data_IF_281670833642
#
_entry.id   IF_281670833642
#
_cell.length_a   1.000
_cell.length_b   1.000
_cell.length_c   1.000
_cell.angle_alpha   90.00
_cell.angle_beta   90.00
_cell.angle_gamma   90.00
#
_symmetry.space_group_name_H-M   'P 1'
#
loop_
_entity.id
_entity.type
_entity.pdbx_description
1 polymer ?
#
# COMPACT_ATOMS: atom_id res chain seq x y z
N UNK A 1 11.23 42.10 3.92
CA UNK A 1 11.16 42.26 4.74
C UNK A 1 11.05 40.72 5.60
N UNK A 2 11.84 39.47 5.54
CA UNK A 2 10.99 38.39 6.00
C UNK A 2 11.09 38.84 7.40
N UNK A 3 10.11 39.06 8.49
CA UNK A 3 9.73 38.20 9.60
C UNK A 3 10.11 37.19 10.31
N UNK A 4 11.99 37.14 10.85
CA UNK A 4 11.87 35.86 11.12
C UNK A 4 11.25 35.77 12.67
N UNK A 5 10.08 34.95 12.45
CA UNK A 5 9.49 34.81 13.75
C UNK A 5 9.87 33.24 14.04
N UNK A 6 10.59 33.30 14.77
CA UNK A 6 10.89 32.35 15.97
C UNK A 6 9.88 31.88 16.49
N UNK A 7 8.73 31.28 16.64
CA UNK A 7 7.68 31.44 17.82
C UNK A 7 8.44 30.78 18.71
N UNK A 8 8.65 31.68 20.10
CA UNK A 8 9.08 30.97 21.21
C UNK A 8 8.81 29.92 21.41
N UNK A 9 8.95 28.44 21.81
CA UNK A 9 8.47 27.29 21.85
C UNK A 9 8.26 27.63 23.53
N UNK A 10 6.97 27.09 23.88
CA UNK A 10 6.79 26.68 25.23
C UNK A 10 7.27 25.53 25.96
N UNK A 11 8.27 26.02 26.92
CA UNK A 11 9.02 24.91 27.67
C UNK A 11 8.48 23.75 27.53
N UNK A 12 8.75 22.64 27.20
CA UNK A 12 8.66 21.19 27.18
C UNK A 12 8.28 20.76 28.15
N UNK A 13 7.08 21.36 28.96
CA UNK A 13 6.47 20.98 30.78
C UNK A 13 5.49 20.18 30.57
N UNK A 14 5.63 18.68 30.69
CA UNK A 14 4.63 17.61 30.29
C UNK A 14 3.15 18.16 31.51
N UNK A 15 3.60 18.37 32.66
CA UNK A 15 2.65 19.21 33.25
C UNK A 15 1.54 20.03 33.01
N UNK A 16 2.34 21.18 32.29
CA UNK A 16 2.15 22.29 31.81
C UNK A 16 0.83 22.24 30.18
N UNK A 17 2.03 21.20 29.72
CA UNK A 17 0.75 20.33 28.35
C UNK A 17 -0.81 19.92 28.65
N UNK A 18 -0.58 19.04 29.78
CA UNK A 18 -1.50 18.78 30.32
C UNK A 18 -2.36 19.84 31.20
N UNK A 19 -2.13 20.93 31.87
CA UNK A 19 -2.65 22.06 32.26
C UNK A 19 -3.79 22.51 30.99
N UNK A 20 -2.71 22.92 30.06
CA UNK A 20 -3.38 23.38 28.94
C UNK A 20 -4.48 22.97 28.12
N UNK A 21 -4.41 21.53 27.99
CA UNK A 21 -5.09 20.50 27.65
C UNK A 21 -6.21 20.13 28.24
N UNK A 22 -6.23 20.42 29.83
CA UNK A 22 -7.42 20.26 30.80
C UNK A 22 -8.46 21.68 30.37
N UNK A 23 -8.16 22.96 29.34
CA UNK A 23 -8.63 24.30 29.75
C UNK A 23 -8.78 24.22 27.85
N UNK A 24 -8.92 22.91 27.36
CA UNK A 24 -9.75 23.00 26.25
C UNK A 24 -8.47 23.31 24.85
N UNK A 25 -6.96 23.63 25.54
CA UNK A 25 -5.93 23.77 24.32
C UNK A 25 -6.41 22.65 23.18
N UNK A 26 -6.18 22.16 21.86
CA UNK A 26 -5.68 21.18 21.36
C UNK A 26 -4.41 21.37 20.78
N UNK A 27 -3.95 20.24 20.15
CA UNK A 27 -3.02 20.40 19.15
C UNK A 27 -2.66 21.02 18.20
N UNK A 28 -1.77 21.81 17.54
CA UNK A 28 -2.25 21.97 16.39
C UNK A 28 -2.16 21.00 15.12
N UNK A 29 -1.39 19.95 15.31
CA UNK A 29 -1.22 18.49 14.88
C UNK A 29 -2.42 17.88 14.69
N UNK A 30 -3.41 17.68 15.69
CA UNK A 30 -4.83 17.51 15.82
C UNK A 30 -5.74 18.51 14.70
N UNK A 31 -5.53 19.55 14.77
CA UNK A 31 -6.22 20.65 14.41
C UNK A 31 -5.83 20.18 12.95
N UNK A 32 -4.82 20.04 12.11
CA UNK A 32 -3.84 20.48 10.75
C UNK A 32 -4.48 19.21 10.15
N UNK A 33 -5.01 18.81 9.22
CA UNK A 33 -5.36 17.78 8.48
C UNK A 33 -4.24 17.97 7.52
N UNK A 34 -3.79 16.80 7.16
CA UNK A 34 -2.57 16.71 6.49
C UNK A 34 -3.06 15.54 5.20
N UNK A 35 -2.97 16.01 3.94
CA UNK A 35 -3.29 15.04 2.60
C UNK A 35 -2.62 15.03 1.80
N UNK A 36 -2.06 14.10 0.91
CA UNK A 36 -1.10 14.01 -0.10
C UNK A 36 -1.72 13.48 -1.42
N UNK A 37 -2.04 14.84 -2.45
CA UNK A 37 -2.37 14.67 -3.16
C UNK A 37 -1.48 14.28 -4.73
N UNK A 38 -1.97 13.75 -5.33
CA UNK A 38 -1.13 13.16 -7.18
C UNK A 38 -1.20 14.68 -7.76
N UNK A 39 -0.45 14.36 -8.94
CA UNK A 39 -0.33 15.85 -10.04
C UNK A 39 0.13 15.01 -10.75
N UNK A 40 -0.41 15.49 -12.27
CA UNK A 40 0.23 14.99 -13.46
C UNK A 40 -0.22 14.10 -14.02
N UNK A 41 0.73 13.04 -14.93
CA UNK A 41 -0.61 12.05 -15.37
C UNK A 41 -0.25 10.71 -14.63
N UNK A 42 -1.58 9.81 -14.90
CA UNK A 42 -1.12 8.68 -13.92
C UNK A 42 -1.04 7.94 -14.71
N UNK A 43 0.05 6.59 -14.71
CA UNK A 43 0.98 5.77 -15.69
C UNK A 43 0.80 4.30 -14.66
N UNK A 44 0.09 3.18 -16.03
CA UNK A 44 0.21 2.32 -15.23
C UNK A 44 2.07 1.93 -15.79
N UNK A 45 2.21 1.08 -14.78
CA UNK A 45 4.31 1.03 -15.14
C UNK A 45 4.13 -0.75 -14.38
N UNK A 46 5.33 -1.25 -15.01
CA UNK A 46 5.88 -2.27 -14.31
C UNK A 46 6.53 -2.43 -12.97
N UNK A 47 6.80 -1.20 -12.32
CA UNK A 47 7.76 -0.56 -11.38
C UNK A 47 6.46 -0.34 -10.11
N UNK A 48 5.11 -0.17 -11.14
CA UNK A 48 4.00 0.43 -9.91
C UNK A 48 3.80 -1.23 -9.46
N UNK A 49 3.86 -2.77 -10.67
CA UNK A 49 3.50 -3.41 -10.28
C UNK A 49 3.77 -4.32 -9.79
N UNK A 50 5.36 -4.14 -9.17
CA UNK A 50 6.16 -4.96 -8.84
C UNK A 50 6.18 -4.45 -7.47
N UNK A 51 5.95 -3.18 -7.18
CA UNK A 51 5.45 -2.81 -5.94
C UNK A 51 4.25 -3.03 -5.09
N UNK A 52 3.04 -3.15 -6.18
CA UNK A 52 1.78 -4.11 -5.59
C UNK A 52 1.99 -4.83 -4.51
N UNK A 53 2.56 -6.14 -6.15
CA UNK A 53 2.81 -7.47 -5.95
C UNK A 53 3.93 -7.62 -5.01
N UNK A 54 4.76 -6.68 -4.52
CA UNK A 54 5.94 -6.68 -2.96
C UNK A 54 4.64 -6.52 -1.85
N UNK A 55 4.17 -5.41 -1.62
CA UNK A 55 2.98 -5.26 -0.85
C UNK A 55 2.35 -6.77 -0.52
N UNK A 56 1.54 -6.80 -1.51
CA UNK A 56 0.58 -8.00 -1.91
C UNK A 56 1.35 -9.53 -1.04
N UNK A 57 2.62 -9.63 -1.36
CA UNK A 57 3.35 -10.97 -1.47
C UNK A 57 3.73 -10.34 0.04
N UNK A 58 4.23 -9.26 0.91
CA UNK A 58 4.37 -9.23 2.10
C UNK A 58 3.06 -9.00 3.36
N UNK A 59 2.13 -8.92 3.06
CA UNK A 59 0.94 -8.09 3.70
C UNK A 59 0.93 -9.14 4.67
N UNK A 60 0.55 -10.08 4.98
CA UNK A 60 0.38 -11.21 6.41
C UNK A 60 1.96 -10.71 7.30
N UNK A 61 3.10 -10.29 6.92
CA UNK A 61 4.24 -10.06 7.75
C UNK A 61 4.11 -8.76 7.92
N UNK A 62 3.71 -7.88 7.14
CA UNK A 62 3.43 -6.04 7.56
C UNK A 62 3.26 -5.79 8.69
N UNK A 63 2.04 -6.50 9.13
CA UNK A 63 1.00 -5.95 10.09
C UNK A 63 1.25 -6.75 11.34
N UNK A 64 2.42 -7.75 11.34
CA UNK A 64 2.49 -8.72 12.50
C UNK A 64 3.92 -7.94 13.42
N UNK A 65 3.59 -8.99 14.74
CA UNK A 65 5.13 -8.37 15.81
C UNK A 65 5.91 -9.35 15.72
N UNK A 66 7.01 -9.71 15.98
CA UNK A 66 8.11 -10.50 15.85
C UNK A 66 7.69 -11.70 16.75
N UNK A 67 6.55 -12.03 17.28
CA UNK A 67 6.18 -13.30 17.61
C UNK A 67 4.78 -13.91 16.26
N UNK A 68 4.68 -13.13 15.65
CA UNK A 68 3.86 -13.28 14.69
C UNK A 68 2.07 -12.95 14.73
N UNK A 69 1.80 -12.17 15.70
CA UNK A 69 0.72 -11.36 15.94
C UNK A 69 0.21 -10.61 15.70
N UNK A 70 -1.14 -9.98 15.25
CA UNK A 70 -1.16 -8.78 14.93
C UNK A 70 -1.24 -7.55 15.88
N UNK A 71 -0.30 -6.49 15.01
CA UNK A 71 -0.17 -5.47 16.06
C UNK A 71 -1.79 -4.70 16.38
N UNK A 72 -1.51 -4.06 17.80
CA UNK A 72 -2.29 -3.47 18.05
C UNK A 72 -3.43 -2.52 17.04
N UNK A 73 -4.54 -2.15 17.81
CA UNK A 73 -5.16 -0.70 16.65
C UNK A 73 -5.42 -1.30 15.32
N UNK A 74 -5.18 -2.33 14.24
CA UNK A 74 -5.22 -2.70 13.60
C UNK A 74 -6.67 -2.75 12.89
N UNK A 75 -7.36 -2.32 11.70
CA UNK A 75 -8.59 -2.10 11.07
C UNK A 75 -8.52 -3.21 9.85
N UNK A 76 -8.56 -4.58 10.37
CA UNK A 76 -9.32 -5.80 9.44
C UNK A 76 -9.69 -5.70 8.73
N UNK A 77 -10.52 -4.43 8.68
CA UNK A 77 -11.64 -4.32 7.19
C UNK A 77 -10.60 -3.70 6.07
N UNK A 78 -9.85 -2.80 6.48
CA UNK A 78 -8.65 -1.94 5.95
C UNK A 78 -7.49 -3.16 5.31
N UNK A 79 -7.05 -3.70 5.90
CA UNK A 79 -6.29 -4.51 5.81
C UNK A 79 -6.92 -5.66 4.66
N UNK A 80 -7.81 -5.86 4.47
CA UNK A 80 -8.09 -7.06 3.47
C UNK A 80 -9.03 -6.06 2.08
N UNK A 81 -9.21 -4.86 2.35
CA UNK A 81 -9.15 -3.77 1.47
C UNK A 81 -7.72 -3.83 0.47
N UNK A 82 -6.46 -3.30 1.60
CA UNK A 82 -5.54 -4.12 0.89
C UNK A 82 -4.95 -5.24 0.13
N UNK A 83 -5.66 -6.36 0.59
CA UNK A 83 -5.48 -7.62 -0.12
C UNK A 83 -6.11 -7.36 -1.53
N UNK A 84 -7.55 -7.25 -1.22
CA UNK A 84 -7.96 -7.07 -2.80
C UNK A 84 -8.23 -5.58 -3.62
N UNK A 85 -8.49 -5.08 -3.22
CA UNK A 85 -8.14 -3.70 -3.92
C UNK A 85 -7.15 -3.13 -4.25
N UNK A 86 -5.80 -3.26 -3.56
CA UNK A 86 -4.84 -2.34 -4.04
C UNK A 86 -4.10 -2.42 -5.74
N UNK A 87 -3.79 -1.15 -5.91
CA UNK A 87 -3.34 -0.64 -7.16
C UNK A 87 -2.56 -0.06 -7.05
N UNK A 88 -1.28 0.07 -7.74
CA UNK A 88 -0.47 1.34 -7.57
C UNK A 88 -0.06 1.74 -9.53
N UNK A 89 0.28 3.14 -9.37
CA UNK A 89 1.04 3.75 -9.98
C UNK A 89 1.68 4.66 -10.21
N UNK A 90 2.56 5.14 -10.96
CA UNK A 90 3.40 6.41 -11.53
C UNK A 90 2.34 7.53 -11.64
N UNK A 91 3.39 8.09 -10.91
CA UNK A 91 2.82 9.57 -11.31
C UNK A 91 3.92 11.13 -11.19
N UNK A 92 3.72 11.96 -11.61
CA UNK A 92 4.96 12.66 -12.16
C UNK A 92 5.45 13.45 -10.70
N UNK A 93 4.27 13.85 -10.38
CA UNK A 93 4.63 14.41 -8.81
C UNK A 93 3.55 14.19 -7.65
N UNK A 94 3.36 14.28 -6.41
CA UNK A 94 2.83 14.29 -5.20
C UNK A 94 2.95 15.68 -4.43
N UNK A 95 2.31 16.29 -4.10
CA UNK A 95 2.14 17.53 -3.34
C UNK A 95 1.25 16.91 -1.79
N UNK A 96 2.22 17.55 -1.22
CA UNK A 96 1.14 18.14 0.48
C UNK A 96 0.57 19.09 0.64
N UNK A 97 -0.88 18.73 0.95
CA UNK A 97 -1.63 20.20 1.60
C UNK A 97 -2.35 19.74 3.17
N UNK A 98 -1.48 21.28 3.71
CA UNK A 98 -2.34 20.94 4.77
C UNK A 98 -3.63 21.45 5.40
N UNK A 99 -4.61 21.50 5.72
CA UNK A 99 -5.78 21.63 5.68
C UNK A 99 -5.90 22.36 7.04
N UNK A 100 -6.48 23.61 7.43
CA UNK A 100 -6.82 24.18 8.84
C UNK A 100 -7.71 25.16 8.37
N UNK A 101 -9.00 24.95 9.31
CA UNK A 101 -10.31 26.00 9.68
C UNK A 101 -10.29 26.88 8.27
N UNK A 102 -10.77 24.99 6.90
CA UNK A 102 -11.14 25.24 5.83
C UNK A 102 -9.88 26.15 4.76
N UNK A 103 -9.41 26.75 5.41
CA UNK A 103 -7.85 27.00 4.18
C UNK A 103 -6.64 25.99 4.03
N UNK A 104 -6.62 25.67 3.09
CA UNK A 104 -5.35 24.57 2.57
C UNK A 104 -3.99 25.34 1.97
N UNK A 105 -3.17 24.91 2.56
CA UNK A 105 -1.96 25.36 1.88
C UNK A 105 -1.77 24.45 1.47
N UNK A 106 -0.89 24.38 -0.26
CA UNK A 106 0.35 23.19 -0.95
C UNK A 106 1.22 23.68 -1.26
N UNK A 107 1.94 22.45 -0.74
CA UNK A 107 3.47 22.76 -0.50
C UNK A 107 3.92 22.02 -1.84
N UNK A 108 4.69 22.43 -2.81
CA UNK A 108 5.30 22.19 -3.60
C UNK A 108 6.26 20.54 -3.90
N UNK A 109 6.33 20.51 -4.86
CA UNK A 109 7.57 18.98 -4.83
C UNK A 109 8.47 18.64 -3.87
N UNK A 110 9.29 19.66 -3.87
CA UNK A 110 10.65 19.62 -3.43
C UNK A 110 10.98 19.39 -1.68
N UNK A 111 9.48 19.70 -0.89
CA UNK A 111 9.35 18.95 0.35
C UNK A 111 8.06 17.68 1.14
N UNK A 112 7.87 17.28 -0.24
CA UNK A 112 6.90 16.43 -0.72
C UNK A 112 6.82 15.10 -0.23
N UNK A 113 5.93 14.11 0.15
CA UNK A 113 5.96 12.53 0.45
C UNK A 113 6.79 11.47 -1.05
N UNK A 114 7.25 11.22 -1.19
CA UNK A 114 7.62 9.87 -2.19
C UNK A 114 6.07 9.32 -3.23
N UNK A 115 5.37 9.42 -1.85
CA UNK A 115 4.00 7.98 -2.29
C UNK A 115 2.93 8.61 -1.72
N UNK A 116 1.74 8.55 -1.99
CA UNK A 116 0.43 9.20 -1.53
C UNK A 116 -0.20 7.51 -1.93
N UNK A 117 -1.84 7.90 -0.82
CA UNK A 117 -2.69 7.02 -0.58
C UNK A 117 -4.35 6.82 -0.73
N UNK A 118 -4.42 6.61 -1.86
CA UNK A 118 -5.63 7.47 -1.95
C UNK A 118 -7.17 6.03 -2.05
N UNK A 119 -7.89 6.23 -1.25
CA UNK A 119 -8.96 5.28 -0.70
C UNK A 119 -10.13 5.81 -1.37
N UNK A 120 -11.53 5.19 -1.17
CA UNK A 120 -12.73 4.99 -1.42
C UNK A 120 -13.27 3.42 -0.87
N UNK A 121 -14.41 3.40 -0.78
CA UNK A 121 -15.08 2.24 0.01
C UNK A 121 -14.57 1.00 -0.90
N UNK A 122 -14.48 1.23 -2.19
CA UNK A 122 -14.47 -0.25 -2.94
C UNK A 122 -12.78 -0.29 -3.68
N UNK A 123 -11.88 1.02 -3.64
CA UNK A 123 -10.59 1.26 -4.16
C UNK A 123 -9.89 1.42 -3.29
N UNK A 124 -8.65 0.63 -3.46
CA UNK A 124 -6.99 1.55 -3.10
C UNK A 124 -6.22 1.87 -3.39
N UNK A 125 -5.39 3.06 -3.89
CA UNK A 125 -4.51 3.50 -5.35
C UNK A 125 -3.49 3.94 -4.28
N UNK A 126 -1.93 3.52 -4.55
CA UNK A 126 -0.72 3.82 -4.28
C UNK A 126 -0.07 4.58 -5.67
N UNK A 127 -0.06 5.53 -5.19
CA UNK A 127 0.67 6.95 -6.11
C UNK A 127 2.21 6.99 -6.06
N UNK A 128 3.22 6.75 -7.01
CA UNK A 128 4.71 6.60 -6.37
C UNK A 128 5.27 7.63 -7.56
N UNK A 129 6.51 8.51 -7.07
CA UNK A 129 6.73 9.69 -8.02
C UNK A 129 7.40 8.95 -8.80
N UNK A 130 7.51 8.98 -10.18
CA UNK A 130 8.07 8.56 -11.52
C UNK A 130 9.47 8.66 -11.45
N UNK A 131 9.91 10.13 -11.39
CA UNK A 131 10.91 10.08 -10.99
C UNK A 131 12.28 9.83 -10.16
N UNK A 132 11.88 9.33 -8.73
CA UNK A 132 12.41 8.51 -7.78
C UNK A 132 12.49 7.38 -8.41
N UNK A 133 13.92 7.19 -8.44
CA UNK A 133 14.68 5.50 -9.11
C UNK A 133 13.98 4.93 -7.95
N UNK A 134 14.28 4.75 -6.64
CA UNK A 134 14.23 3.70 -5.35
C UNK A 134 13.46 4.62 -4.55
N UNK A 135 12.30 3.15 -4.50
CA UNK A 135 11.08 3.05 -3.24
C UNK A 135 11.60 3.57 -1.95
N UNK A 136 10.89 5.03 -1.53
CA UNK A 136 10.95 5.29 0.03
C UNK A 136 10.17 4.67 0.66
N UNK A 137 10.84 2.99 1.23
CA UNK A 137 9.85 2.32 2.05
C UNK A 137 9.24 2.62 3.12
N UNK A 138 9.61 3.96 4.00
CA UNK A 138 9.13 4.64 5.01
C UNK A 138 7.97 5.17 4.78
N UNK A 139 8.06 6.38 3.64
CA UNK A 139 7.05 7.07 2.78
C UNK A 139 5.98 6.03 2.79
N UNK A 140 6.39 5.03 2.01
CA UNK A 140 5.13 3.86 1.77
C UNK A 140 4.14 3.31 3.02
N UNK A 141 5.21 2.97 4.14
CA UNK A 141 4.81 2.25 5.09
C UNK A 141 3.84 3.59 6.00
N UNK A 142 4.65 4.57 5.81
CA UNK A 142 3.48 5.81 6.52
C UNK A 142 2.04 5.98 5.95
N UNK A 143 2.16 5.94 4.39
CA UNK A 143 0.66 6.45 4.25
C UNK A 143 0.17 4.51 4.23
N UNK A 144 0.32 3.67 4.49
CA UNK A 144 0.02 2.16 4.93
C UNK A 144 -0.44 1.91 6.20
N UNK A 145 0.26 2.61 7.29
CA UNK A 145 -0.18 2.67 8.89
C UNK A 145 -1.03 3.67 8.66
N UNK A 146 -0.71 4.82 8.21
CA UNK A 146 -2.10 5.90 8.25
C UNK A 146 -3.25 5.29 7.96
N UNK A 147 -3.89 4.39 6.72
CA UNK A 147 -4.69 3.69 6.23
C UNK A 147 -5.12 2.69 7.59
N UNK A 148 -4.28 1.85 7.95
CA UNK A 148 -4.54 0.59 8.33
C UNK A 148 -4.66 0.99 9.51
N UNK A 149 -4.13 1.22 10.78
CA UNK A 149 -4.37 2.11 11.74
C UNK A 149 -4.64 3.16 12.04
N UNK A 150 -5.95 2.76 13.32
CA UNK A 150 -7.16 3.95 14.07
C UNK A 150 -6.15 5.62 14.30
N UNK A 151 -4.85 4.97 14.61
CA UNK A 151 -3.73 6.12 15.39
C UNK A 151 -2.47 5.39 15.40
N UNK A 152 -1.75 5.54 13.76
CA UNK A 152 -0.66 5.54 13.46
C UNK A 152 0.52 6.13 14.29
N UNK A 153 1.10 5.05 14.89
CA UNK A 153 2.64 5.79 15.43
C UNK A 153 3.92 5.74 14.55
N UNK A 154 4.44 6.68 14.56
CA UNK A 154 5.71 6.31 13.54
C UNK A 154 6.56 5.90 13.78
N UNK A 155 6.57 4.96 14.80
CA UNK A 155 7.44 3.37 15.03
C UNK A 155 6.85 2.94 14.48
N UNK A 156 5.15 2.50 13.78
CA UNK A 156 4.62 1.16 13.02
C UNK A 156 5.22 1.55 11.52
N UNK A 157 5.17 2.80 10.98
CA UNK A 157 5.69 3.28 9.64
C UNK A 157 7.23 2.79 9.52
N UNK A 158 8.25 2.62 10.74
CA UNK A 158 9.64 2.56 10.62
C UNK A 158 9.64 0.86 9.99
N UNK A 159 8.55 0.18 11.34
CA UNK A 159 8.75 -1.34 11.49
C UNK A 159 8.09 -1.70 9.72
N UNK A 160 7.08 -1.44 9.71
CA UNK A 160 6.37 -1.81 8.44
C UNK A 160 7.48 -1.68 7.15
N UNK A 161 8.08 -0.34 6.95
CA UNK A 161 8.87 0.13 6.51
C UNK A 161 10.18 -0.90 6.17
N UNK A 162 10.99 -1.61 7.03
CA UNK A 162 11.74 -2.03 7.38
C UNK A 162 11.64 -3.99 6.79
N UNK A 163 10.35 -3.75 6.85
CA UNK A 163 9.48 -5.33 6.92
C UNK A 163 9.61 -5.22 4.50
N UNK A 164 9.11 -3.67 4.44
CA UNK A 164 9.13 -3.96 2.89
C UNK A 164 10.19 -3.92 2.30
N UNK A 165 11.57 -3.31 2.98
CA UNK A 165 12.54 -3.14 2.28
C UNK A 165 13.51 -4.36 2.79
N UNK A 166 13.56 -4.78 3.88
CA UNK A 166 14.46 -6.07 4.39
C UNK A 166 14.44 -7.67 3.28
N UNK A 167 15.46 -7.94 3.25
CA UNK A 167 15.24 -9.33 2.50
C UNK A 167 14.68 -10.57 3.71
N UNK A 168 13.99 -11.24 2.84
CA UNK A 168 13.11 -12.35 3.92
C UNK A 168 14.23 -13.19 4.59
N UNK A 169 15.50 -13.36 4.56
CA UNK A 169 16.53 -14.18 5.47
C UNK A 169 16.52 -12.86 6.62
N UNK A 170 16.77 -11.39 6.02
CA UNK A 170 16.93 -10.92 7.72
C UNK A 170 16.08 -10.90 8.49
N UNK A 171 14.05 -11.08 8.04
CA UNK A 171 13.31 -11.09 8.19
C UNK A 171 13.04 -12.47 9.35
N UNK A 172 13.96 -13.25 8.82
CA UNK A 172 13.63 -14.46 9.66
C UNK A 172 14.80 -14.86 10.91
N UNK A 173 15.97 -13.84 10.54
CA UNK A 173 17.07 -13.50 11.58
C UNK A 173 16.47 -12.82 12.72
N UNK A 174 15.43 -11.84 12.55
CA UNK A 174 14.85 -10.85 13.40
C UNK A 174 13.88 -11.54 14.19
N UNK A 175 13.51 -12.66 13.99
CA UNK A 175 12.56 -13.74 14.83
C UNK A 175 11.34 -13.63 13.92
N UNK A 176 10.99 -12.85 12.83
CA UNK A 176 9.60 -12.49 11.82
C UNK A 176 9.45 -14.01 11.80
N UNK A 177 7.89 -15.03 12.07
CA UNK A 177 7.76 -16.21 11.36
C UNK A 177 7.50 -16.16 10.01
N UNK A 178 8.70 -15.74 9.56
CA UNK A 178 8.22 -15.72 7.56
C UNK A 178 7.87 -17.37 6.96
N UNK A 179 8.50 -18.02 7.16
CA UNK A 179 8.06 -19.47 6.57
C UNK A 179 6.63 -19.65 7.13
N UNK A 180 6.09 -19.70 8.49
CA UNK A 180 4.44 -19.94 9.08
C UNK A 180 3.35 -19.00 8.34
N UNK A 181 3.90 -18.06 8.20
CA UNK A 181 3.58 -16.74 7.62
C UNK A 181 3.28 -17.14 6.20
N UNK A 182 4.08 -17.46 5.61
CA UNK A 182 4.00 -17.36 4.04
C UNK A 182 3.55 -18.99 3.51
N UNK A 183 3.85 -19.87 4.49
CA UNK A 183 2.48 -21.09 4.06
C UNK A 183 1.49 -21.14 4.54
N UNK A 184 0.60 -20.31 5.05
CA UNK A 184 -0.98 -20.11 4.70
C UNK A 184 -1.40 -19.28 3.77
N UNK A 185 -0.32 -19.08 3.08
CA UNK A 185 -0.80 -18.56 1.42
C UNK A 185 -0.93 -19.61 0.57
N UNK A 186 0.00 -20.53 0.63
CA UNK A 186 -0.08 -21.55 -0.20
C UNK A 186 -1.69 -22.85 0.13
N UNK A 187 -1.38 -22.82 1.40
CA UNK A 187 -2.48 -23.94 1.44
C UNK A 187 -3.81 -22.78 1.49
N UNK A 188 -3.98 -21.65 1.76
CA UNK A 188 -5.77 -21.39 1.31
C UNK A 188 -5.62 -21.75 -0.29
N UNK A 189 -4.62 -21.33 -1.03
CA UNK A 189 -4.88 -21.50 -2.87
C UNK A 189 -4.93 -23.35 -3.10
N UNK A 190 -4.55 -23.93 -2.24
CA UNK A 190 -4.73 -24.99 -2.46
C UNK A 190 -6.42 -26.15 -1.45
N UNK A 191 -6.52 -25.40 -0.57
CA UNK A 191 -8.25 -25.35 -0.02
C UNK A 191 -8.89 -24.77 -0.84
N UNK A 192 -8.71 -23.25 -1.67
CA UNK A 192 -9.70 -22.84 -3.10
C UNK A 192 -9.85 -23.99 -4.00
N UNK A 193 -8.32 -24.33 -4.76
CA UNK A 193 -8.99 -25.31 -5.91
C UNK A 193 -9.60 -26.92 -5.58
N UNK A 194 -9.64 -27.46 -4.28
CA UNK A 194 -9.84 -28.68 -3.92
C UNK A 194 -11.61 -28.03 -3.64
N UNK A 195 -11.87 -27.08 -3.41
CA UNK A 195 -13.05 -26.67 -3.08
C UNK A 195 -14.10 -26.78 -4.53
N UNK A 196 -13.34 -26.33 -5.88
CA UNK A 196 -13.60 -25.75 -6.82
C UNK A 196 -14.03 -27.20 -7.74
N UNK A 197 -12.83 -28.65 -7.23
CA UNK A 197 -12.74 -29.69 -7.73
C UNK A 197 -13.91 -30.86 -7.18
N UNK A 198 -14.89 -29.86 -6.05
CA UNK A 198 -15.78 -30.99 -5.26
C UNK A 198 -16.97 -30.45 -5.61
N UNK A 199 -17.10 -29.43 -6.30
CA UNK A 199 -18.56 -29.14 -6.82
C UNK A 199 -19.53 -30.56 -8.00
N UNK A 200 -20.64 -31.12 -7.38
CA UNK A 200 -21.09 -32.11 -8.37
C UNK A 200 -21.53 -31.26 -9.85
N UNK A 201 -20.92 -31.89 -10.66
CA UNK A 201 -21.55 -31.19 -11.80
C UNK A 201 -23.34 -31.59 -11.83
N UNK A 202 -24.05 -30.68 -11.64
CA UNK A 202 -25.65 -30.21 -11.68
C UNK A 202 -25.53 -30.77 -13.90
N UNK A 203 -25.88 -31.83 -13.89
CA UNK A 203 -26.39 -32.25 -15.49
C UNK A 203 -27.58 -31.17 -15.85
N UNK A 204 -27.20 -30.24 -16.84
CA UNK A 204 -28.57 -29.63 -17.69
C UNK A 204 -27.49 -29.53 -19.18
N UNK A 205 -28.12 -30.87 -19.70
CA UNK A 205 -28.44 -30.96 -21.43
C UNK A 205 -28.50 -29.16 -21.90
N UNK A 206 -28.37 -29.40 -22.92
CA UNK A 206 -28.04 -29.08 -24.08
C UNK A 206 -27.11 -29.37 -25.27
N UNK A 207 -28.03 -29.79 -25.89
CA UNK A 207 -27.13 -30.36 -27.47
C UNK A 207 -27.00 -29.24 -27.85
N UNK A 208 -25.81 -28.50 -28.41
CA UNK A 208 -25.50 -28.17 -29.77
C UNK A 208 -24.23 -28.46 -30.52
N UNK A 209 -24.37 -29.27 -31.53
CA UNK A 209 -23.84 -29.33 -32.84
C UNK A 209 -23.20 -27.92 -33.29
N UNK A 210 -22.03 -27.75 -33.11
CA UNK A 210 -21.29 -26.90 -34.16
C UNK A 210 -19.75 -27.75 -34.96
N UNK A 211 -19.80 -27.41 -35.91
CA UNK A 211 -18.75 -27.96 -37.17
C UNK A 211 -17.66 -27.28 -36.70
N UNK A 212 -16.60 -28.56 -36.67
CA UNK A 212 -15.20 -28.01 -37.00
C UNK A 212 -15.29 -27.46 -38.83
N UNK A 213 -14.36 -26.36 -38.77
CA UNK A 213 -13.58 -26.06 -40.03
C UNK A 213 -12.35 -25.63 -39.99
N UNK A 214 -11.15 -25.89 -40.48
CA UNK A 214 -9.76 -25.82 -40.45
C UNK A 214 -9.23 -24.90 -41.28
N UNK A 215 -8.77 -23.98 -40.65
CA UNK A 215 -7.83 -23.12 -41.62
C UNK A 215 -6.57 -23.31 -40.82
N UNK A 216 -5.89 -24.05 -41.35
CA UNK A 216 -4.38 -24.18 -41.08
C UNK A 216 -3.72 -22.74 -41.96
N UNK A 217 -2.98 -22.12 -41.05
CA UNK A 217 -1.65 -21.16 -41.78
C UNK A 217 -0.99 -21.50 -41.97
N UNK A 218 -0.25 -20.82 -43.38
CA UNK A 218 0.70 -21.49 -44.29
C UNK A 218 1.75 -20.93 -43.32
N UNK A 219 3.15 -21.82 -43.57
CA UNK A 219 4.10 -21.66 -43.15
C UNK A 219 5.37 -22.88 -43.35
N UNK A 220 5.78 -23.10 -44.41
CA UNK A 220 7.56 -23.47 -44.53
C UNK A 220 7.75 -23.40 -45.75
N UNK A 221 8.59 -22.66 -46.05
CA UNK A 221 10.01 -22.41 -47.54
C UNK A 221 10.85 -23.37 -47.46
N UNK A 222 11.50 -23.92 -48.89
CA UNK A 222 12.72 -24.18 -49.30
C UNK A 222 12.26 -25.06 -50.96
N UNK A 223 13.18 -24.62 -51.16
CA UNK A 223 13.53 -24.22 -51.56
C UNK A 223 14.47 -24.94 -53.27
N UNK A 224 15.14 -24.60 -54.70
CA UNK A 224 15.95 -24.96 -55.34
C UNK A 224 15.49 -26.18 -56.97
N UNK A 225 15.81 -25.43 -57.57
CA UNK A 225 16.90 -25.74 -59.05
C UNK A 225 15.96 -26.72 -59.88
N UNK A 226 15.79 -26.56 -61.05
CA UNK A 226 16.88 -25.90 -62.41
C UNK A 226 16.19 -25.19 -63.45
#
# INVERSE_FOLDING_TARGET
CAIDLQPFLPPNEPELTKLYEKFGALWLSECVKRTLVHKGNIAVSDRGNKLRDLIQYRLDMLFVNNRGEKMENLDEKHVEMLRTNLSAYEVDSIQCQLTFQKKTITFDSNNSSSCALEYDKNKVVLYVQKHICAFDYIDIASELARFVFKKPFDTVAHTIGDKLASPLQTLKRRGIPVDRLLRHKKQNIHSTIQMIEQKPILNHNNNHYYHENDVKINGHVATNHR
#
